data_IF_558132779085
#
_entry.id   IF_558132779085
#
_cell.length_a   1.000
_cell.length_b   1.000
_cell.length_c   1.000
_cell.angle_alpha   90.00
_cell.angle_beta   90.00
_cell.angle_gamma   90.00
#
_symmetry.space_group_name_H-M   'P 1'
#
loop_
_entity.id
_entity.type
_entity.pdbx_description
1 polymer ?
#
# COMPACT_ATOMS: atom_id res chain seq x y z
N UNK A 1 3.70 -0.17 15.25
CA UNK A 1 4.18 -0.65 13.91
C UNK A 1 3.54 -1.67 13.56
N UNK A 2 2.98 -1.34 12.31
CA UNK A 2 2.19 -2.53 11.31
C UNK A 2 2.75 -2.95 10.15
N UNK A 3 2.72 -4.50 9.90
CA UNK A 3 3.30 -4.56 8.57
C UNK A 3 2.57 -5.46 7.68
N UNK A 4 1.92 -5.31 6.76
CA UNK A 4 1.19 -5.29 5.80
C UNK A 4 1.50 -5.76 4.14
N UNK A 5 0.86 -6.26 3.10
CA UNK A 5 1.16 -6.28 1.47
C UNK A 5 -0.18 -6.03 1.03
N UNK A 6 0.39 -5.71 -0.04
CA UNK A 6 -1.20 -5.98 -1.48
C UNK A 6 -0.51 -6.87 -1.78
N UNK A 7 -2.25 -7.57 -1.70
CA UNK A 7 -1.62 -9.27 -2.35
C UNK A 7 -2.65 -8.87 -4.09
N UNK A 8 -2.30 -7.62 -4.66
CA UNK A 8 -2.83 -7.50 -5.58
C UNK A 8 -1.86 -7.51 -7.05
N UNK A 9 -1.92 -7.69 -8.10
CA UNK A 9 -1.29 -8.63 -9.06
C UNK A 9 -1.37 -10.25 -8.80
N UNK A 10 -0.85 -10.54 -10.38
CA UNK A 10 -0.97 -12.13 -10.50
C UNK A 10 0.65 -12.45 -10.24
N UNK A 11 1.48 -12.27 -10.01
CA UNK A 11 3.23 -12.67 -10.42
C UNK A 11 3.30 -11.24 -8.95
N UNK A 12 4.69 -12.09 -8.34
CA UNK A 12 5.19 -11.44 -7.06
C UNK A 12 5.65 -10.33 -7.38
N UNK A 13 6.26 -10.32 -8.49
CA UNK A 13 7.04 -8.81 -9.23
C UNK A 13 6.34 -7.75 -9.58
N UNK A 14 4.76 -7.95 -10.11
CA UNK A 14 3.87 -7.03 -10.16
C UNK A 14 3.06 -6.80 -9.04
N UNK A 15 3.15 -7.72 -7.77
CA UNK A 15 2.41 -7.39 -6.06
C UNK A 15 3.65 -6.39 -5.72
N UNK A 16 4.84 -6.74 -5.80
CA UNK A 16 6.39 -5.75 -5.63
C UNK A 16 5.98 -4.33 -6.53
N UNK A 17 6.43 -4.01 -7.29
CA UNK A 17 5.88 -2.82 -7.68
C UNK A 17 4.41 -2.46 -7.77
N UNK A 18 3.50 -3.05 -7.45
CA UNK A 18 2.28 -2.23 -6.70
C UNK A 18 2.45 -2.08 -5.09
N UNK A 19 3.00 -2.51 -4.70
CA UNK A 19 3.58 -2.16 -3.12
C UNK A 19 4.44 -1.29 -3.49
N UNK A 20 5.26 -1.01 -3.98
CA UNK A 20 6.46 0.22 -4.33
C UNK A 20 5.59 1.34 -4.42
N UNK A 21 4.38 1.57 -5.53
CA UNK A 21 3.34 2.75 -6.12
C UNK A 21 2.74 3.24 -4.42
N UNK A 22 2.08 2.26 -3.97
CA UNK A 22 1.52 2.31 -2.64
C UNK A 22 2.56 2.91 -1.63
N UNK A 23 3.48 2.93 -1.50
CA UNK A 23 4.33 3.21 -0.89
C UNK A 23 5.31 4.84 -0.77
N UNK A 24 5.15 5.19 -1.78
CA UNK A 24 5.49 5.97 -2.90
C UNK A 24 4.45 6.82 -2.60
N UNK A 25 3.20 7.03 -2.77
CA UNK A 25 1.89 7.64 -3.28
C UNK A 25 1.66 7.99 -1.31
N UNK A 26 1.04 7.09 -0.71
CA UNK A 26 1.15 7.27 0.84
C UNK A 26 2.16 8.73 1.08
N UNK A 27 3.87 8.41 1.35
CA UNK A 27 4.32 9.14 1.73
C UNK A 27 4.63 10.35 0.79
N UNK A 28 4.47 10.29 -0.57
CA UNK A 28 4.09 11.71 -1.22
C UNK A 28 2.86 12.60 -0.82
N UNK A 29 1.66 11.96 -0.22
CA UNK A 29 0.33 12.24 0.52
C UNK A 29 1.01 13.55 1.73
N UNK A 30 2.28 13.13 2.47
CA UNK A 30 2.26 13.82 3.44
C UNK A 30 1.42 13.27 5.09
N UNK A 31 0.45 12.54 4.51
CA UNK A 31 -0.41 12.15 5.82
C UNK A 31 -0.14 10.70 6.95
N UNK A 32 0.70 10.14 5.73
CA UNK A 32 1.60 9.06 6.66
C UNK A 32 2.76 8.69 6.32
N UNK A 33 3.85 8.27 7.13
CA UNK A 33 5.17 7.50 6.33
C UNK A 33 4.96 5.84 6.44
N UNK A 34 5.49 5.43 5.63
CA UNK A 34 5.11 3.90 5.28
C UNK A 34 6.90 3.95 4.63
N UNK A 35 7.42 2.70 5.21
CA UNK A 35 8.83 1.97 4.85
C UNK A 35 8.54 1.07 4.35
N UNK A 36 9.61 0.20 3.47
CA UNK A 36 9.33 -1.29 3.17
C UNK A 36 10.32 -2.17 3.82
N UNK A 37 10.55 -3.30 3.43
CA UNK A 37 11.70 -4.01 3.73
C UNK A 37 11.34 -5.40 3.12
N UNK A 38 12.33 -6.24 2.67
CA UNK A 38 11.81 -7.38 1.43
C UNK A 38 12.05 -8.69 2.61
N UNK A 39 10.97 -9.21 2.36
CA UNK A 39 11.04 -10.98 2.70
C UNK A 39 10.99 -12.03 2.11
N UNK A 40 11.58 -12.98 1.77
CA UNK A 40 11.53 -13.70 0.77
C UNK A 40 10.89 -13.22 -0.46
N UNK A 41 12.01 -12.38 -1.02
CA UNK A 41 12.04 -11.60 -2.32
C UNK A 41 10.47 -10.73 -2.25
N UNK A 42 9.68 -10.44 -1.29
CA UNK A 42 8.37 -9.92 -1.38
C UNK A 42 8.33 -8.67 -0.78
N UNK A 43 7.90 -7.27 -1.22
CA UNK A 43 8.04 -6.27 -0.37
C UNK A 43 6.59 -6.09 0.46
N UNK A 44 7.56 -5.89 1.91
CA UNK A 44 6.34 -5.40 2.56
C UNK A 44 6.67 -4.17 3.62
N UNK A 45 5.26 -3.62 3.26
CA UNK A 45 5.03 -2.32 3.69
C UNK A 45 4.79 -2.37 5.71
N UNK A 46 5.59 -1.05 5.49
CA UNK A 46 5.31 -0.86 7.40
C UNK A 46 5.17 0.43 7.80
N UNK A 47 3.79 0.73 8.35
CA UNK A 47 2.66 1.81 8.96
C UNK A 47 4.14 2.24 10.22
N UNK A 48 4.35 3.29 10.66
CA UNK A 48 5.20 3.38 11.51
C UNK A 48 3.79 4.32 13.00
N UNK A 49 3.09 4.39 12.99
CA UNK A 49 2.02 4.74 14.16
C UNK A 49 3.32 4.83 15.32
N UNK A 50 3.76 6.44 15.30
CA UNK A 50 5.19 6.66 16.94
C UNK A 50 4.34 8.32 16.99
N UNK A 51 4.18 9.07 16.01
CA UNK A 51 3.79 10.61 16.48
C UNK A 51 2.82 10.11 17.37
N UNK A 52 3.08 10.87 18.71
CA UNK A 52 2.35 11.18 20.14
C UNK A 52 1.36 12.25 19.63
N UNK A 53 1.46 12.55 18.33
CA UNK A 53 -0.01 13.22 17.68
C UNK A 53 -1.00 12.33 16.28
N UNK A 54 -0.57 11.21 16.76
CA UNK A 54 -1.26 10.42 15.89
C UNK A 54 -2.54 9.73 16.82
N UNK A 55 -3.53 10.38 16.22
CA UNK A 55 -5.23 10.29 16.56
C UNK A 55 -5.72 8.96 15.81
N UNK A 56 -6.78 8.12 16.38
CA UNK A 56 -7.17 7.11 15.71
C UNK A 56 -7.86 7.63 14.27
N UNK A 57 -7.87 9.00 14.46
CA UNK A 57 -8.67 9.82 12.58
C UNK A 57 -6.97 9.30 12.11
N UNK A 58 -6.14 9.90 12.49
CA UNK A 58 -5.39 10.12 11.64
C UNK A 58 -4.68 8.33 10.78
N UNK A 59 -4.82 7.41 11.77
CA UNK A 59 -4.84 5.93 11.19
C UNK A 59 -5.78 5.64 10.56
N UNK A 60 -7.27 5.85 10.80
CA UNK A 60 -8.01 5.79 9.56
C UNK A 60 -8.49 6.21 8.33
N UNK A 61 -7.91 7.50 8.66
CA UNK A 61 -7.31 8.64 7.37
C UNK A 61 -6.40 7.61 6.72
N UNK A 62 -5.28 7.20 6.91
CA UNK A 62 -4.53 6.22 6.36
C UNK A 62 -4.81 5.51 5.68
N UNK A 63 -6.02 4.56 6.30
CA UNK A 63 -6.22 3.40 6.09
C UNK A 63 -7.26 3.37 4.68
N UNK A 64 -8.07 4.30 4.99
CA UNK A 64 -9.03 5.10 3.73
C UNK A 64 -8.10 5.09 2.34
N UNK A 65 -7.21 6.30 2.90
CA UNK A 65 -6.59 6.19 1.71
C UNK A 65 -5.65 5.26 0.96
N UNK A 66 -5.01 4.02 1.67
CA UNK A 66 -4.94 3.13 1.27
C UNK A 66 -5.57 2.12 0.44
N UNK A 67 -6.62 2.18 0.97
CA UNK A 67 -7.67 1.35 0.36
C UNK A 67 -8.03 1.82 -1.35
N UNK A 68 -8.31 3.34 -0.94
CA UNK A 68 -8.43 4.07 -2.47
C UNK A 68 -7.62 4.10 -3.26
N UNK A 69 -6.30 4.12 -3.17
CA UNK A 69 -5.33 3.95 -3.61
C UNK A 69 -5.06 2.36 -4.84
N UNK A 70 -5.06 1.56 -3.58
CA UNK A 70 -5.23 0.09 -4.11
C UNK A 70 -6.42 -0.40 -4.65
N UNK A 71 -7.58 0.14 -4.47
CA UNK A 71 -9.06 0.24 -5.39
C UNK A 71 -8.83 0.76 -7.07
N UNK A 72 -8.28 2.43 -6.82
CA UNK A 72 -7.58 2.78 -8.53
C UNK A 72 -6.80 1.52 -9.14
N UNK A 73 -6.32 0.74 -8.52
CA UNK A 73 -5.30 -0.32 -9.48
C UNK A 73 -5.86 -1.52 -9.27
N UNK A 74 -7.65 -1.64 -9.52
CA UNK A 74 -8.01 -2.92 -9.22
C UNK A 74 -8.68 -2.66 -10.79
N UNK A 75 -8.78 -1.32 -11.26
CA UNK A 75 -9.52 -1.23 -12.71
C UNK A 75 -9.24 -1.80 -14.02
N UNK A 76 -7.83 -1.37 -13.78
CA UNK A 76 -6.85 -2.05 -14.68
C UNK A 76 -6.45 -3.21 -15.19
N UNK A 77 -6.62 -3.86 -14.06
CA UNK A 77 -6.46 -5.78 -14.18
C UNK A 77 -8.24 -6.86 -14.99
N UNK A 78 -8.78 -5.93 -15.14
CA UNK A 78 -9.86 -6.47 -15.60
C UNK A 78 -10.54 -6.27 -16.88
N UNK A 79 -9.91 -5.23 -18.01
CA UNK A 79 -10.10 -5.54 -19.16
C UNK A 79 -8.83 -6.80 -20.50
N UNK A 80 -8.91 -7.92 -19.75
CA UNK A 80 -8.56 -8.61 -20.95
C UNK A 80 -8.37 -10.39 -20.66
N UNK A 81 -9.95 -10.69 -19.66
CA UNK A 81 -10.63 -11.68 -19.51
C UNK A 81 -11.70 -11.71 -20.05
N UNK A 82 -11.77 -12.06 -21.07
CA UNK A 82 -13.13 -11.68 -22.73
C UNK A 82 -12.27 -12.54 -23.83
N UNK A 83 -12.11 -13.60 -24.03
CA UNK A 83 -12.18 -14.20 -25.42
C UNK A 83 -12.22 -15.92 -25.19
#
# INVERSE_FOLDING_TARGET
LVTFRSTRGETPEEQNRINHEILNAVNDSGRAFLTHTVLNELVVLRLAIGNIKTTEEHVMKTWILLKDIAEGFSEGSRASRGS
#
